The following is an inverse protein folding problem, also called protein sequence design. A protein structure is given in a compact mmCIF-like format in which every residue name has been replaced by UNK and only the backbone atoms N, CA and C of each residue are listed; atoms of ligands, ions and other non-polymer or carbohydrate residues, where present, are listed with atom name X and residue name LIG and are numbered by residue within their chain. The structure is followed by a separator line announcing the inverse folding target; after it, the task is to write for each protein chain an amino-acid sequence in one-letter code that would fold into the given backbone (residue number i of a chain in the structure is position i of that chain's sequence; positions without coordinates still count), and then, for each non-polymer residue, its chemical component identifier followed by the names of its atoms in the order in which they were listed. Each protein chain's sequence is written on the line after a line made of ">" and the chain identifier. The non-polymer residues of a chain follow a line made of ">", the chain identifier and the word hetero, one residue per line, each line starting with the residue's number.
data_IF_092928222938
#
_entry.id   IF_092928222938
#
_cell.length_a   1.000
_cell.length_b   1.000
_cell.length_c   1.000
_cell.angle_alpha   90.00
_cell.angle_beta   90.00
_cell.angle_gamma   90.00
#
_symmetry.space_group_name_H-M   'P 1'
#
loop_
_entity.id
_entity.type
_entity.pdbx_description
1 polymer ?
#
# COMPACT_ATOMS: atom_id res chain seq x y z
N UNK A 1 8.88 -12.77 6.15
CA UNK A 1 7.93 -13.16 4.87
C UNK A 1 7.67 -11.75 4.24
N UNK A 2 7.59 -11.81 2.94
CA UNK A 2 7.42 -10.32 2.48
C UNK A 2 5.49 -10.65 2.09
N UNK A 3 4.60 -9.59 1.98
CA UNK A 3 3.83 -9.57 1.40
C UNK A 3 3.64 -9.41 -0.09
N UNK A 4 2.81 -10.57 -0.64
CA UNK A 4 3.19 -10.37 -2.20
C UNK A 4 1.82 -9.86 -2.73
N UNK A 5 1.94 -9.39 -4.11
CA UNK A 5 1.35 -8.48 -5.06
C UNK A 5 0.41 -8.76 -4.70
N UNK A 6 -0.34 -10.23 -4.56
CA UNK A 6 -1.91 -10.24 -4.63
C UNK A 6 -2.28 -10.20 -3.15
N UNK A 7 -2.11 -9.71 -2.13
CA UNK A 7 -2.64 -9.28 -1.20
C UNK A 7 -2.72 -7.51 -0.84
N UNK A 8 -2.21 -7.08 -1.96
CA UNK A 8 -2.36 -5.78 -2.54
C UNK A 8 -3.34 -5.34 -3.05
N UNK A 9 -4.54 -4.40 -3.26
CA UNK A 9 -5.41 -4.35 -3.46
C UNK A 9 -5.32 -3.82 -5.14
N UNK A 10 -5.00 -4.94 -5.78
CA UNK A 10 -4.82 -5.53 -7.23
C UNK A 10 -6.54 -4.89 -8.13
N UNK A 11 -6.66 -4.13 -8.79
CA UNK A 11 -8.07 -3.77 -9.26
C UNK A 11 -8.08 -4.40 -10.35
N UNK A 12 -9.45 -4.99 -10.47
CA UNK A 12 -9.75 -5.53 -12.09
C UNK A 12 -9.31 -4.85 -13.21
N UNK A 13 -8.92 -5.57 -14.03
CA UNK A 13 -8.85 -4.85 -15.45
C UNK A 13 -9.76 -4.68 -15.89
N UNK A 14 -9.83 -3.17 -16.43
CA UNK A 14 -11.07 -2.18 -17.53
C UNK A 14 -10.57 -2.32 -18.95
N UNK A 15 -11.17 -2.75 -19.69
CA UNK A 15 -10.89 -2.86 -21.02
C UNK A 15 -12.06 -2.39 -21.84
N UNK A 16 -11.01 -1.28 -23.14
CA UNK A 16 -11.45 -0.75 -24.00
C UNK A 16 -11.18 -0.92 -25.43
N UNK A 17 -11.58 -1.23 -26.46
CA UNK A 17 -11.01 -1.37 -28.09
C UNK A 17 -10.29 -0.43 -28.43
N UNK A 18 -9.66 -0.62 -29.48
CA UNK A 18 -8.44 0.17 -29.31
C UNK A 18 -8.87 1.46 -30.58
N UNK A 19 -10.07 1.05 -30.98
CA UNK A 19 -10.66 2.12 -32.62
C UNK A 19 -11.48 2.90 -32.13
N UNK A 20 -12.17 2.99 -30.31
CA UNK A 20 -12.79 4.10 -29.72
C UNK A 20 -11.86 5.52 -29.77
N UNK A 21 -12.23 6.11 -30.04
CA UNK A 21 -12.21 7.63 -29.27
C UNK A 21 -11.87 8.29 -28.19
N UNK A 22 -11.16 9.02 -28.25
CA UNK A 22 -10.40 9.07 -26.83
C UNK A 22 -11.92 10.03 -26.03
N UNK A 23 -12.83 10.76 -26.68
CA UNK A 23 -13.64 11.31 -25.55
C UNK A 23 -14.77 10.20 -25.06
N UNK A 24 -15.21 9.14 -26.31
CA UNK A 24 -15.64 8.33 -25.70
C UNK A 24 -14.75 7.35 -24.63
N UNK A 25 -13.47 6.80 -24.69
CA UNK A 25 -12.96 6.49 -23.63
C UNK A 25 -12.92 7.19 -22.50
N UNK A 26 -12.81 8.33 -22.66
CA UNK A 26 -12.58 9.54 -21.03
C UNK A 26 -14.19 9.51 -20.22
N UNK A 27 -15.00 9.34 -21.30
CA UNK A 27 -16.56 9.20 -20.67
C UNK A 27 -16.32 7.79 -20.01
N UNK A 28 -16.24 6.50 -20.59
CA UNK A 28 -16.60 5.54 -19.91
C UNK A 28 -15.62 5.47 -18.54
N UNK A 29 -14.48 6.13 -19.01
CA UNK A 29 -13.61 6.25 -17.57
C UNK A 29 -14.23 7.62 -16.37
N UNK A 30 -14.78 8.36 -16.26
CA UNK A 30 -15.46 9.16 -15.67
C UNK A 30 -16.98 8.57 -15.22
N UNK A 31 -17.73 7.75 -16.10
CA UNK A 31 -18.37 6.91 -15.22
C UNK A 31 -18.33 5.99 -14.59
N UNK A 32 -16.96 5.40 -14.53
CA UNK A 32 -16.63 4.12 -13.51
C UNK A 32 -15.53 4.52 -12.63
N UNK A 33 -15.24 6.34 -12.63
CA UNK A 33 -14.50 6.97 -11.78
C UNK A 33 -12.88 6.22 -11.76
N UNK A 34 -12.66 5.61 -13.03
CA UNK A 34 -11.23 5.45 -13.09
C UNK A 34 -10.69 6.31 -14.08
N UNK A 35 -8.82 6.11 -14.02
CA UNK A 35 -8.17 7.04 -14.37
C UNK A 35 -7.57 6.32 -15.35
N UNK A 36 -7.85 5.08 -16.02
CA UNK A 36 -6.55 3.88 -16.99
C UNK A 36 -7.51 3.10 -17.73
N UNK A 37 -7.61 2.56 -18.93
CA UNK A 37 -7.77 1.33 -19.31
C UNK A 37 -6.98 0.55 -19.95
N UNK A 38 -7.03 -0.74 -20.06
CA UNK A 38 -6.59 -1.65 -20.78
C UNK A 38 -7.16 -1.35 -22.07
N UNK A 39 -6.17 -1.61 -23.46
CA UNK A 39 -6.76 -1.03 -25.12
C UNK A 39 -6.10 -2.22 -25.37
N UNK A 40 -7.21 -2.73 -26.45
CA UNK A 40 -7.31 -4.41 -26.86
C UNK A 40 -7.12 -3.84 -28.06
N UNK A 41 -5.81 -4.06 -29.34
CA UNK A 41 -5.84 -3.80 -30.53
C UNK A 41 -5.17 -5.07 -31.54
N UNK A 42 -6.47 -5.67 -31.82
CA UNK A 42 -5.72 -7.05 -32.37
C UNK A 42 -5.49 -7.60 -30.84
N UNK A 43 -4.66 -8.95 -31.35
CA UNK A 43 -3.72 -9.38 -30.21
C UNK A 43 -2.79 -8.59 -29.38
N UNK A 44 -2.50 -7.14 -29.33
CA UNK A 44 -1.59 -6.42 -28.81
C UNK A 44 -2.48 -5.98 -27.13
N UNK A 45 -2.21 -6.34 -26.06
CA UNK A 45 -2.98 -5.22 -24.85
C UNK A 45 -1.74 -4.06 -24.68
N UNK A 46 -2.28 -2.71 -24.78
CA UNK A 46 -1.89 -1.76 -24.19
C UNK A 46 -2.55 -1.45 -22.86
N UNK A 47 -1.65 0.20 -22.66
CA UNK A 47 -2.62 0.85 -21.16
C UNK A 47 -3.05 2.46 -22.10
N UNK A 48 -4.15 2.90 -21.78
CA UNK A 48 -3.76 4.31 -21.53
C UNK A 48 -4.38 4.78 -20.48
N UNK A 49 -4.25 6.39 -20.15
CA UNK A 49 -3.90 7.07 -18.59
C UNK A 49 -3.94 8.43 -18.88
N UNK A 50 -4.64 9.28 -17.70
CA UNK A 50 -4.46 10.32 -17.74
C UNK A 50 -3.33 11.43 -18.08
N UNK A 51 -2.57 10.89 -18.48
CA UNK A 51 -1.35 11.66 -18.63
C UNK A 51 -0.91 11.09 -19.90
N UNK A 52 -1.68 10.35 -20.56
CA UNK A 52 -1.47 9.98 -21.90
C UNK A 52 -2.79 11.07 -22.95
N UNK A 53 -3.85 11.31 -22.38
CA UNK A 53 -4.64 12.41 -22.40
C UNK A 53 -3.72 13.57 -22.61
N UNK A 54 -3.40 14.11 -21.70
CA UNK A 54 -2.91 15.59 -21.82
C UNK A 54 -1.58 15.43 -23.20
N UNK A 55 -1.44 14.27 -23.81
CA UNK A 55 -0.42 14.30 -24.63
C UNK A 55 -0.77 14.00 -26.04
N UNK A 56 -2.11 13.46 -25.71
CA UNK A 56 -3.18 13.75 -27.06
C UNK A 56 -3.62 15.11 -27.00
N UNK A 57 -3.87 15.96 -26.04
CA UNK A 57 -4.50 17.26 -26.14
C UNK A 57 -3.37 17.92 -27.14
N UNK A 58 -2.06 17.58 -27.51
CA UNK A 58 -0.95 18.40 -27.92
C UNK A 58 -0.94 18.06 -29.21
N UNK A 59 -1.80 16.98 -29.65
CA UNK A 59 -1.50 16.95 -31.47
C UNK A 59 -3.01 18.03 -32.22
N UNK A 60 -2.39 17.96 -33.54
CA UNK A 60 -3.54 18.54 -34.29
C UNK A 60 -4.59 18.34 -34.60
N UNK A 61 -4.86 16.96 -34.29
CA UNK A 61 -6.76 16.00 -33.96
C UNK A 61 -7.12 16.32 -32.97
N UNK A 62 -8.33 16.86 -33.54
CA UNK A 62 -9.80 16.65 -32.16
C UNK A 62 -9.47 15.91 -31.34
N UNK A 63 -9.56 15.20 -29.93
CA UNK A 63 -9.57 14.18 -29.39
C UNK A 63 -10.50 13.30 -29.51
N UNK A 64 -11.92 13.18 -30.20
CA UNK A 64 -12.96 12.92 -30.61
C UNK A 64 -13.21 12.02 -32.13
N UNK A 65 -11.84 12.54 -32.64
CA UNK A 65 -11.23 12.07 -33.95
C UNK A 65 -9.95 11.40 -33.86
N UNK A 66 -9.21 11.11 -32.31
CA UNK A 66 -7.97 10.38 -32.20
C UNK A 66 -8.62 9.28 -31.70
N UNK A 67 -7.79 7.58 -32.23
CA UNK A 67 -8.28 6.69 -31.68
C UNK A 67 -7.36 6.56 -30.55
N UNK A 68 -7.67 5.44 -29.48
CA UNK A 68 -7.29 5.28 -28.39
C UNK A 68 -5.95 4.75 -28.58
N UNK A 69 -6.15 3.81 -29.64
CA UNK A 69 -4.76 3.15 -29.58
C UNK A 69 -3.91 3.83 -30.46
N UNK A 70 -3.86 4.78 -31.00
CA UNK A 70 -2.93 6.18 -31.25
C UNK A 70 -2.19 6.94 -29.99
N UNK A 71 -2.70 6.79 -29.16
CA UNK A 71 -2.28 7.01 -28.14
C UNK A 71 -1.56 6.40 -26.77
N UNK A 72 -2.26 4.83 -26.75
CA UNK A 72 -1.90 4.13 -25.46
C UNK A 72 -0.64 3.40 -25.91
N UNK A 73 0.05 3.35 -24.28
CA UNK A 73 1.60 2.41 -24.47
C UNK A 73 1.18 1.00 -24.56
N UNK A 74 1.92 0.39 -25.61
CA UNK A 74 2.18 -1.34 -26.09
C UNK A 74 2.97 -1.94 -24.65
N UNK A 75 3.63 -1.27 -24.55
CA UNK A 75 5.28 -1.36 -23.52
C UNK A 75 4.84 -1.73 -22.23
N UNK A 76 4.07 -2.62 -21.59
CA UNK A 76 3.48 -2.81 -20.33
C UNK A 76 4.55 -3.51 -19.56
N UNK A 77 4.86 -2.78 -18.84
CA UNK A 77 5.67 -3.08 -17.30
C UNK A 77 4.73 -3.98 -16.59
N UNK A 78 5.11 -5.52 -16.05
CA UNK A 78 4.52 -6.07 -15.57
C UNK A 78 4.82 -6.80 -14.51
N UNK A 79 4.57 -7.65 -13.20
CA UNK A 79 4.95 -8.34 -11.97
C UNK A 79 4.60 -9.76 -11.48
N UNK A 80 4.59 -10.10 -11.36
CA UNK A 80 3.63 -11.59 -10.66
C UNK A 80 2.65 -11.59 -9.10
N UNK A 81 1.89 -12.14 -9.46
CA UNK A 81 0.86 -11.81 -8.14
C UNK A 81 1.31 -12.42 -6.96
N UNK A 82 2.76 -13.42 -7.00
CA UNK A 82 3.12 -13.88 -5.81
C UNK A 82 4.81 -13.07 -5.99
N UNK A 83 5.17 -11.77 -6.54
CA UNK A 83 6.12 -11.13 -6.52
C UNK A 83 5.85 -10.25 -4.99
N UNK A 84 6.64 -9.80 -4.67
CA UNK A 84 6.88 -8.98 -3.57
C UNK A 84 6.27 -7.70 -3.85
N UNK A 85 5.37 -6.73 -2.94
CA UNK A 85 5.54 -5.66 -2.78
C UNK A 85 6.55 -4.52 -3.31
N UNK A 86 7.65 -4.85 -3.09
CA UNK A 86 8.95 -4.13 -3.01
C UNK A 86 9.52 -4.01 -4.44
N UNK A 87 9.50 -5.15 -5.37
CA UNK A 87 9.83 -5.63 -6.52
C UNK A 87 8.73 -4.44 -7.60
N UNK A 88 7.45 -4.43 -7.20
CA UNK A 88 6.70 -4.22 -7.84
C UNK A 88 6.72 -2.41 -7.79
N UNK A 89 7.38 -1.70 -6.63
CA UNK A 89 7.83 -0.40 -6.12
C UNK A 89 9.16 -0.23 -6.83
N UNK A 90 10.04 -1.08 -7.34
CA UNK A 90 11.31 -1.09 -7.43
C UNK A 90 11.59 -1.12 -9.19
N UNK A 91 10.18 -1.97 -9.35
CA UNK A 91 10.29 -2.34 -11.21
C UNK A 91 9.19 -0.82 -11.75
N UNK A 92 7.93 -0.07 -10.61
CA UNK A 92 7.08 1.13 -11.01
C UNK A 92 8.80 2.39 -10.78
N UNK A 93 9.84 2.42 -9.90
CA UNK A 93 10.70 3.27 -9.99
C UNK A 93 11.81 3.48 -11.32
N UNK A 94 12.21 2.02 -11.49
CA UNK A 94 12.76 1.83 -12.40
C UNK A 94 12.38 2.14 -14.06
N UNK A 95 11.46 1.67 -14.35
CA UNK A 95 10.93 2.14 -15.65
C UNK A 95 9.43 3.79 -15.31
N UNK A 96 9.78 4.49 -14.61
CA UNK A 96 9.26 5.66 -14.25
C UNK A 96 7.73 5.89 -14.33
N UNK A 97 6.87 4.69 -13.89
CA UNK A 97 5.33 4.15 -14.04
C UNK A 97 5.04 4.26 -12.77
N UNK A 98 3.94 4.90 -12.58
CA UNK A 98 3.18 4.70 -11.47
C UNK A 98 1.87 3.62 -11.29
N UNK A 99 2.18 2.67 -12.58
CA UNK A 99 1.35 1.54 -12.43
C UNK A 99 2.10 0.71 -13.20
N UNK A 100 2.12 -0.85 -12.68
CA UNK A 100 1.80 -2.19 -12.99
C UNK A 100 0.88 -3.05 -13.36
N UNK A 101 1.23 -3.58 -14.95
CA UNK A 101 0.33 -4.91 -14.85
C UNK A 101 0.50 -6.20 -13.78
N UNK A 102 -0.73 -6.33 -13.30
CA UNK A 102 -0.64 -8.17 -12.03
C UNK A 102 -0.84 -9.31 -13.39
N UNK A 103 0.08 -9.72 -13.10
CA UNK A 103 -0.01 -11.07 -14.41
C UNK A 103 0.40 -12.21 -13.81
N UNK A 104 0.42 -13.80 -13.93
CA UNK A 104 0.51 -15.27 -14.09
C UNK A 104 1.92 -14.72 -14.78
N UNK A 105 2.99 -15.86 -14.40
CA UNK A 105 4.08 -16.07 -14.89
C UNK A 105 3.84 -16.81 -16.20
N UNK A 106 4.08 -16.33 -17.49
CA UNK A 106 4.18 -17.42 -18.68
C UNK A 106 5.40 -18.30 -19.11
N UNK A 107 5.16 -18.82 -19.90
CA UNK A 107 6.03 -19.87 -20.55
C UNK A 107 7.94 -18.61 -20.69
N UNK A 108 7.15 -17.18 -21.20
CA UNK A 108 8.56 -16.56 -21.31
C UNK A 108 8.50 -14.93 -20.38
N UNK A 109 8.16 -15.70 -19.48
CA UNK A 109 8.06 -14.84 -18.49
C UNK A 109 9.44 -13.43 -18.43
N UNK A 110 9.80 -12.28 -18.18
CA UNK A 110 10.76 -11.64 -17.62
C UNK A 110 9.90 -10.28 -17.03
N UNK A 111 10.29 -10.19 -15.22
CA UNK A 111 9.86 -9.34 -14.83
C UNK A 111 10.40 -7.56 -15.07
N UNK A 112 9.87 -6.87 -15.36
CA UNK A 112 9.94 -5.56 -15.54
C UNK A 112 10.11 -5.34 -17.16
N UNK A 113 10.23 -6.19 -18.02
CA UNK A 113 10.43 -6.24 -19.19
C UNK A 113 9.18 -5.84 -19.98
N UNK A 114 8.52 -4.79 -20.22
CA UNK A 114 6.94 -4.79 -21.39
C UNK A 114 7.19 -5.87 -22.48
N UNK A 115 6.64 -6.82 -22.56
CA UNK A 115 6.78 -8.09 -23.60
C UNK A 115 6.42 -7.04 -24.97
N UNK A 116 7.53 -6.60 -25.82
CA UNK A 116 7.25 -6.63 -26.81
C UNK A 116 8.43 -5.59 -27.77
N UNK A 117 9.54 -5.67 -27.38
CA UNK A 117 10.98 -4.89 -28.08
C UNK A 117 11.99 -5.97 -28.64
N UNK A 118 11.77 -6.42 -29.33
CA UNK A 118 12.88 -7.34 -30.25
C UNK A 118 12.29 -8.38 -30.76
N UNK A 119 11.27 -8.93 -31.47
CA UNK A 119 10.87 -9.75 -32.82
C UNK A 119 9.90 -9.04 -33.66
N UNK A 120 9.66 -8.29 -34.78
CA UNK A 120 8.89 -8.47 -35.73
C UNK A 120 8.69 -10.15 -36.28
N UNK A 121 8.66 -10.93 -35.33
CA UNK A 121 8.03 -12.27 -36.78
C UNK A 121 8.37 -13.31 -35.41
N UNK A 122 8.12 -13.26 -33.89
CA UNK A 122 7.91 -14.81 -33.50
C UNK A 122 6.27 -14.74 -32.64
N UNK A 123 6.07 -16.30 -33.21
CA UNK A 123 4.63 -16.53 -33.15
C UNK A 123 4.57 -16.09 -31.98
N UNK A 124 3.24 -15.28 -31.74
CA UNK A 124 2.84 -14.55 -29.94
C UNK A 124 2.27 -16.11 -29.31
N UNK A 125 3.35 -16.54 -28.70
CA UNK A 125 3.17 -17.26 -27.80
C UNK A 125 1.94 -16.82 -26.53
N UNK A 126 1.22 -17.47 -26.03
CA UNK A 126 0.05 -16.69 -24.87
C UNK A 126 0.85 -16.30 -23.08
N UNK A 127 1.42 -15.01 -23.39
CA UNK A 127 1.22 -14.46 -22.23
C UNK A 127 0.63 -14.87 -20.99
N UNK A 128 0.73 -15.10 -19.82
CA UNK A 128 -0.21 -15.56 -18.82
C UNK A 128 -1.38 -14.50 -18.46
N UNK A 129 -2.38 -14.86 -17.76
CA UNK A 129 -3.24 -13.94 -18.35
C UNK A 129 -3.20 -12.88 -16.96
N UNK A 130 -3.75 -11.71 -17.45
CA UNK A 130 -4.15 -10.69 -16.94
C UNK A 130 -4.96 -10.56 -15.31
N UNK A 131 -4.28 -10.34 -14.20
CA UNK A 131 -5.17 -10.64 -13.20
C UNK A 131 -5.95 -8.97 -13.15
N UNK A 132 -5.04 -8.28 -13.41
CA UNK A 132 -5.43 -6.50 -12.84
C UNK A 132 -4.54 -5.36 -12.98
N UNK A 133 -4.33 -4.31 -12.63
CA UNK A 133 -3.74 -3.36 -12.80
C UNK A 133 -3.35 -2.82 -10.83
N UNK A 134 -1.75 -3.12 -10.75
CA UNK A 134 -1.66 -2.31 -9.36
C UNK A 134 -1.25 -1.06 -9.58
N UNK A 135 -1.71 0.41 -9.19
CA UNK A 135 -1.20 1.39 -9.06
C UNK A 135 -0.06 1.52 -7.62
N UNK A 136 1.05 2.67 -7.69
CA UNK A 136 1.83 2.95 -6.13
C UNK A 136 0.50 3.48 -5.29
N UNK A 137 -0.79 4.20 -5.35
CA UNK A 137 -1.58 5.03 -4.98
C UNK A 137 -2.06 3.59 -4.37
N UNK A 138 -2.68 2.48 -4.64
CA UNK A 138 -2.91 0.91 -4.30
C UNK A 138 -1.93 0.65 -3.26
N UNK A 139 -0.95 0.57 -3.32
CA UNK A 139 0.40 0.53 -2.64
C UNK A 139 0.46 1.18 -0.75
N UNK A 140 0.31 2.34 -1.43
CA UNK A 140 -0.25 3.65 -0.24
C UNK A 140 -1.26 3.31 0.26
N UNK A 141 -2.30 3.43 -0.31
CA UNK A 141 -3.32 3.01 1.03
C UNK A 141 -3.81 1.73 1.52
N UNK A 142 -3.04 0.19 0.89
CA UNK A 142 -3.17 -0.82 1.70
C UNK A 142 -2.13 -0.71 2.96
N UNK A 143 -0.95 -0.18 2.81
CA UNK A 143 -0.23 0.26 3.63
C UNK A 143 -1.09 1.36 5.04
N UNK A 144 -1.77 1.89 4.31
CA UNK A 144 -2.54 3.22 5.73
C UNK A 144 -3.59 2.33 6.31
N UNK A 145 -4.30 1.71 4.96
CA UNK A 145 -5.38 1.06 5.98
C UNK A 145 -4.87 -0.02 7.15
N UNK A 146 -3.95 -0.64 6.46
CA UNK A 146 -3.44 -1.63 7.74
C UNK A 146 -3.32 -0.95 9.11
N UNK A 147 -2.26 0.29 8.97
CA UNK A 147 -2.35 0.83 9.91
C UNK A 147 -3.59 1.66 10.98
N UNK A 148 -4.47 1.90 9.98
CA UNK A 148 -5.67 2.29 10.59
C UNK A 148 -6.27 1.22 11.39
N UNK A 149 -6.50 0.10 10.72
CA UNK A 149 -7.16 -0.96 11.26
C UNK A 149 -6.49 -1.61 12.62
N UNK A 150 -5.23 -1.63 12.89
CA UNK A 150 -3.86 -1.69 14.23
C UNK A 150 -4.89 -0.90 15.11
N UNK A 151 -4.89 0.70 14.68
CA UNK A 151 -5.22 1.55 15.83
C UNK A 151 -6.69 1.57 15.86
N UNK A 152 -7.75 1.40 15.29
CA UNK A 152 -8.96 0.81 15.60
C UNK A 152 -8.92 -0.59 16.72
N UNK A 153 -8.38 -1.33 16.30
CA UNK A 153 -8.45 -2.77 17.38
C UNK A 153 -7.88 -1.52 19.21
N UNK A 154 -7.14 -1.05 18.85
CA UNK A 154 -6.28 -1.13 20.10
C UNK A 154 -7.38 -0.03 21.16
N UNK A 155 -7.94 0.94 20.07
CA UNK A 155 -9.02 1.59 20.97
C UNK A 155 -10.38 1.09 21.39
N UNK A 156 -10.72 -0.09 20.63
CA UNK A 156 -11.82 -0.85 20.48
C UNK A 156 -11.55 -2.42 21.91
N UNK A 157 -10.44 -2.70 22.21
CA UNK A 157 -10.01 -3.13 23.14
C UNK A 157 -10.55 -2.91 24.31
N UNK A 158 -11.72 -4.21 24.98
CA UNK A 158 -11.90 -3.70 26.93
C UNK A 158 -11.19 -4.58 27.46
N UNK A 159 -9.71 -5.84 26.73
CA UNK A 159 -9.08 -6.08 27.76
C UNK A 159 -7.89 -6.21 27.66
N UNK A 160 -7.21 -6.91 28.14
CA UNK A 160 -5.67 -7.05 28.19
C UNK A 160 -5.76 -8.19 26.98
N UNK A 161 -5.98 -9.30 26.65
CA UNK A 161 -5.90 -9.92 25.73
C UNK A 161 -6.44 -9.21 24.60
N UNK A 162 -7.56 -8.63 24.20
CA UNK A 162 -7.47 -7.94 23.23
C UNK A 162 -6.25 -6.89 22.34
N UNK A 163 -5.83 -6.00 23.71
CA UNK A 163 -4.19 -5.20 23.34
C UNK A 163 -3.60 -6.28 22.63
N UNK A 164 -2.85 -7.53 23.20
CA UNK A 164 -1.72 -7.91 22.97
C UNK A 164 -1.89 -8.62 22.06
N UNK A 165 -3.78 -8.69 20.85
CA UNK A 165 -3.56 -8.98 19.77
C UNK A 165 -3.37 -8.20 19.00
N UNK A 166 -3.68 -7.14 19.24
CA UNK A 166 -3.87 -5.63 18.73
C UNK A 166 -1.85 -5.35 18.28
N UNK A 167 -1.48 -5.71 19.46
CA UNK A 167 0.17 -5.21 19.83
C UNK A 167 1.00 -6.15 18.96
N UNK A 168 0.30 -7.40 18.60
CA UNK A 168 1.03 -8.41 18.13
C UNK A 168 0.83 -7.84 16.10
N UNK A 169 -0.39 -7.55 15.63
CA UNK A 169 -0.25 -7.06 14.53
C UNK A 169 0.03 -5.69 14.10
N UNK A 170 0.97 -4.89 15.31
CA UNK A 170 2.20 -3.79 15.09
C UNK A 170 3.18 -4.69 14.34
N UNK A 171 4.04 -5.67 14.83
CA UNK A 171 4.74 -6.08 14.39
C UNK A 171 4.75 -6.48 12.97
N UNK A 172 3.70 -7.37 12.55
CA UNK A 172 3.03 -7.44 11.29
C UNK A 172 3.34 -6.40 10.39
N UNK A 173 2.84 -5.50 11.01
CA UNK A 173 2.92 -4.24 10.07
C UNK A 173 4.22 -3.63 10.19
N UNK A 174 4.70 -3.65 10.93
CA UNK A 174 6.37 -3.12 11.24
C UNK A 174 6.77 -3.88 9.73
N UNK A 175 6.92 -5.04 9.60
CA UNK A 175 6.96 -5.93 8.72
C UNK A 175 6.53 -5.37 6.76
N UNK A 176 5.74 -5.58 6.97
CA UNK A 176 4.94 -4.81 5.57
C UNK A 176 5.01 -3.35 5.88
N UNK A 177 5.23 -2.55 6.33
CA UNK A 177 5.24 -1.19 5.92
C UNK A 177 7.16 -1.04 5.79
N UNK A 178 7.85 -1.84 6.46
CA UNK A 178 9.75 -1.81 5.58
C UNK A 178 9.79 -2.87 4.19
N UNK A 179 9.08 -4.00 4.48
CA UNK A 179 8.85 -4.77 2.90
C UNK A 179 7.97 -4.22 1.83
N UNK A 180 7.79 -2.92 2.34
CA UNK A 180 6.46 -2.01 1.08
C UNK A 180 7.42 -1.08 0.96
N UNK A 181 8.93 -1.00 1.13
CA UNK A 181 9.81 0.16 1.18
C UNK A 181 9.80 1.65 1.57
N UNK A 182 8.39 1.34 2.75
CA UNK A 182 8.68 2.86 3.49
C UNK A 182 9.74 3.30 4.38
N UNK A 183 9.80 4.16 3.90
CA UNK A 183 11.32 4.72 4.71
C UNK A 183 11.02 4.71 6.65
N UNK A 184 12.49 4.38 6.61
CA UNK A 184 12.41 3.81 8.29
C UNK A 184 11.82 4.69 8.54
N UNK A 185 11.91 6.39 8.75
CA UNK A 185 11.62 7.44 9.69
C UNK A 185 9.83 7.37 9.62
N UNK A 186 9.34 7.04 8.95
CA UNK A 186 7.84 6.84 8.62
C UNK A 186 7.19 5.62 9.29
N UNK A 187 8.02 4.26 9.22
CA UNK A 187 7.48 3.28 9.87
C UNK A 187 7.75 3.57 11.35
N UNK A 188 9.13 4.35 12.02
CA UNK A 188 8.77 4.29 13.29
C UNK A 188 7.97 5.56 13.84
N UNK A 189 7.72 6.15 12.83
CA UNK A 189 6.67 7.56 13.34
C UNK A 189 5.67 6.49 13.65
N UNK A 190 5.23 5.84 12.77
CA UNK A 190 3.85 4.58 12.68
C UNK A 190 3.58 4.27 14.15
N UNK A 191 4.46 3.13 14.47
CA UNK A 191 5.02 2.33 15.25
C UNK A 191 4.96 3.18 16.55
N UNK A 192 5.69 3.97 17.05
CA UNK A 192 5.33 5.20 17.95
C UNK A 192 4.08 5.72 18.47
N UNK A 193 3.37 5.93 17.29
CA UNK A 193 2.03 6.67 17.69
C UNK A 193 1.41 5.29 17.71
N UNK A 194 1.44 3.89 17.67
CA UNK A 194 0.30 2.89 18.04
C UNK A 194 0.63 2.39 19.04
N UNK A 195 2.35 2.46 19.46
CA UNK A 195 2.29 1.89 20.70
C UNK A 195 2.25 3.08 21.92
N UNK A 196 2.14 4.44 21.55
CA UNK A 196 1.29 5.41 22.89
C UNK A 196 0.00 4.93 22.64
N UNK A 197 -1.18 5.00 21.75
CA UNK A 197 -2.46 4.53 22.22
C UNK A 197 -2.21 3.34 22.64
N UNK A 198 -1.65 1.91 22.54
CA UNK A 198 -1.43 0.82 23.18
C UNK A 198 -1.43 1.31 24.42
N UNK A 199 -0.33 1.96 25.35
CA UNK A 199 -0.02 2.30 26.51
C UNK A 199 -0.85 3.26 27.35
N UNK A 200 -1.44 3.93 26.50
CA UNK A 200 -2.99 5.10 26.88
C UNK A 200 -4.18 3.93 27.11
N UNK A 201 -4.19 3.02 26.14
CA UNK A 201 -5.29 2.23 26.56
C UNK A 201 -5.22 0.88 27.48
N UNK A 202 -3.98 0.27 27.35
CA UNK A 202 -3.03 -0.77 28.59
C UNK A 202 -3.62 0.39 30.57
N UNK A 203 -3.29 1.37 30.42
CA UNK A 203 -3.34 1.78 31.98
C UNK A 203 -4.14 1.65 32.40
N UNK A 204 -5.30 2.12 31.94
CA UNK A 204 -6.68 2.18 32.38
C UNK A 204 -7.39 0.49 32.69
N UNK A 205 -6.80 0.28 32.28
CA UNK A 205 -7.40 -1.71 32.28
C UNK A 205 -6.73 -2.62 32.96
N UNK A 206 -5.11 -2.26 33.57
CA UNK A 206 -4.51 -2.30 34.54
C UNK A 206 -4.66 -1.72 35.86
N UNK A 207 -4.82 -0.70 36.00
CA UNK A 207 -5.03 0.84 36.82
C UNK A 207 -6.39 0.65 37.50
N UNK A 208 -6.64 0.63 39.19
CA UNK A 208 -7.56 0.94 39.76
C UNK A 208 -7.93 2.49 39.03
N UNK A 209 -9.22 3.21 39.00
CA UNK A 209 -9.97 3.81 38.44
C UNK A 209 -9.30 5.30 39.12
N UNK A 210 -8.98 5.29 40.59
CA UNK A 210 -8.02 6.45 41.56
C UNK A 210 -6.81 6.08 41.35
N UNK A 211 -6.14 5.35 41.00
CA UNK A 211 -4.89 5.65 40.63
C UNK A 211 -4.63 6.29 39.26
N UNK A 212 -5.35 5.88 38.35
CA UNK A 212 -5.76 6.57 36.98
C UNK A 212 -5.59 8.21 36.86
N UNK A 213 -6.53 8.24 38.04
CA UNK A 213 -6.78 9.85 38.12
C UNK A 213 -5.50 10.70 38.58
N UNK A 214 -5.03 10.23 39.66
CA UNK A 214 -3.86 10.65 40.22
C UNK A 214 -2.37 9.99 39.97
N UNK A 215 -2.58 9.86 38.79
CA UNK A 215 -0.96 9.30 38.23
C UNK A 215 -0.60 9.60 36.42
N UNK A 216 0.43 9.74 36.13
CA UNK A 216 0.64 10.15 35.02
C UNK A 216 1.99 8.66 34.80
N UNK A 217 1.48 7.49 33.40
CA UNK A 217 2.43 7.03 33.15
C UNK A 217 3.39 7.78 32.15
N UNK A 218 4.63 7.45 32.62
CA UNK A 218 6.47 8.25 31.57
C UNK A 218 6.38 6.90 31.23
N UNK A 219 6.82 6.70 29.78
CA UNK A 219 7.46 5.87 29.03
C UNK A 219 8.39 6.58 28.60
N UNK A 220 9.27 6.14 29.13
CA UNK A 220 11.21 6.09 29.57
C UNK A 220 12.16 5.43 27.80
N UNK A 221 13.35 5.09 27.97
CA UNK A 221 14.13 4.94 26.79
C UNK A 221 13.98 4.82 25.82
N UNK A 222 14.61 3.94 24.87
CA UNK A 222 14.14 3.87 23.47
C UNK A 222 12.36 4.22 22.59
N UNK A 223 11.51 3.74 23.81
CA UNK A 223 9.77 3.72 23.45
C UNK A 223 9.75 5.25 23.67
N UNK A 224 10.44 6.12 24.62
CA UNK A 224 10.00 7.05 24.85
C UNK A 224 10.96 8.09 24.17
N UNK A 225 11.72 7.99 23.64
CA UNK A 225 12.42 8.45 22.38
C UNK A 225 11.92 8.15 21.14
N UNK A 226 11.01 7.76 21.08
CA UNK A 226 10.14 6.96 19.34
C UNK A 226 11.22 6.39 18.56
N UNK A 227 12.36 5.77 18.83
CA UNK A 227 13.47 5.35 18.39
C UNK A 227 13.23 3.37 18.43
N UNK A 228 11.94 3.18 19.08
CA UNK A 228 11.55 1.82 19.03
C UNK A 228 11.10 1.20 18.05
N UNK A 229 11.39 0.11 17.24
CA UNK A 229 10.89 -0.79 16.30
C UNK A 229 10.29 -1.88 16.50
N UNK A 230 10.78 -2.47 17.51
CA UNK A 230 10.42 -3.88 17.74
C UNK A 230 10.51 -4.20 19.43
N UNK A 231 9.90 -5.13 20.04
CA UNK A 231 9.73 -5.27 21.50
C UNK A 231 11.29 -5.05 22.26
N UNK A 232 11.64 -3.99 22.89
CA UNK A 232 12.90 -3.86 23.90
C UNK A 232 12.58 -3.98 25.28
N UNK A 233 13.35 -3.93 25.99
CA UNK A 233 13.62 -3.49 27.38
C UNK A 233 12.66 -2.28 28.26
N UNK A 234 11.80 -2.66 28.84
CA UNK A 234 10.96 -1.78 29.67
C UNK A 234 11.51 -0.75 30.99
N UNK A 235 11.37 0.36 31.11
CA UNK A 235 12.22 1.49 31.77
C UNK A 235 10.88 2.48 32.04
N UNK A 236 9.78 2.16 32.21
CA UNK A 236 8.14 3.11 32.46
C UNK A 236 8.54 3.38 33.62
N UNK A 237 8.37 4.60 34.06
CA UNK A 237 7.76 5.28 35.21
C UNK A 237 6.21 5.77 35.81
N UNK A 238 6.30 5.84 36.92
CA UNK A 238 4.93 6.49 37.01
C UNK A 238 5.23 7.62 38.26
N UNK A 239 4.65 8.72 37.57
CA UNK A 239 4.34 9.57 38.81
C UNK A 239 2.60 9.85 39.31
N UNK A 240 3.21 10.07 40.69
CA UNK A 240 1.62 10.44 41.77
C UNK A 240 1.88 12.12 41.98
N UNK A 241 0.45 12.36 41.36
CA UNK A 241 0.22 13.51 42.04
C UNK A 241 0.79 13.78 43.62
N UNK A 242 1.20 14.95 43.76
CA UNK A 242 1.42 15.35 45.47
C UNK A 242 0.41 15.32 46.23
N UNK A 243 0.80 14.50 47.70
CA UNK A 243 -0.05 14.19 48.31
C UNK A 243 -0.83 12.83 48.09
N UNK A 244 -0.95 12.65 46.92
CA UNK A 244 -1.28 10.86 46.51
C UNK A 244 -0.47 9.84 47.13
N UNK A 245 -1.13 8.98 48.07
CA UNK A 245 -0.15 7.47 48.24
C UNK A 245 -1.21 6.67 48.06
N UNK A 246 -0.73 5.40 46.79
CA UNK A 246 -1.56 4.38 46.77
C UNK A 246 -1.09 3.00 47.42
N UNK A 247 -1.18 2.08 48.31
CA UNK A 247 -1.37 1.15 48.88
C UNK A 247 -0.99 -0.30 47.74
N UNK A 248 0.34 -0.71 47.55
CA UNK A 248 0.86 -1.56 46.54
C UNK A 248 1.36 -1.35 44.81
N UNK A 249 2.15 -0.19 45.36
CA UNK A 249 2.92 -0.10 44.28
C UNK A 249 3.98 -0.11 45.29
N UNK A 250 4.80 -1.25 44.65
CA UNK A 250 6.31 -1.36 45.11
C UNK A 250 7.26 -0.16 45.64
N UNK A 251 7.70 -0.36 46.59
CA UNK A 251 9.02 0.89 46.57
C UNK A 251 10.06 0.65 45.68
#
# INVERSE_FOLDING_TARGET
>A
MMAPVRDACVRKPFYVDGALDLVAVCRLLAEQGLSNALVRDGERIGMFTTTDLRDALLRDRPPNQLAVREVAHFDLISVAPDAEVSEALLLMLRHRVHRVIVRERGANWSAGTGTGTDTANAAAEPQGEILGVLSQLDLMSFVSNHSHLVALQIQQAFDVDGLRQAAWQVDGLVALLQSGGVRIEIVCSTVRELHRQLFARLWPLLAPAELVANSCLIVMGSEGRGEQILKTDQDNALLLRDGFEFTGLGA
#
